data_IF_911296560873
#
_entry.id   IF_911296560873
#
_cell.length_a   1.000
_cell.length_b   1.000
_cell.length_c   1.000
_cell.angle_alpha   90.00
_cell.angle_beta   90.00
_cell.angle_gamma   90.00
#
_symmetry.space_group_name_H-M   'P 1'
#
loop_
_entity.id
_entity.type
_entity.pdbx_description
1 polymer ?
#
# COMPACT_ATOMS: atom_id res chain seq x y z
N UNK A 1 -0.82 -63.65 -24.32
CA UNK A 1 -2.07 -64.69 -24.26
C UNK A 1 -3.67 -63.95 -23.71
N UNK A 2 -4.27 -63.39 -24.47
CA UNK A 2 -5.40 -62.97 -23.63
C UNK A 2 -6.20 -64.04 -23.56
N UNK A 3 -7.54 -64.08 -22.59
CA UNK A 3 -8.96 -64.80 -22.32
C UNK A 3 -9.79 -64.10 -21.50
N UNK A 4 -10.67 -63.83 -21.54
CA UNK A 4 -12.00 -63.25 -20.90
C UNK A 4 -12.41 -64.39 -19.90
N UNK A 5 -13.37 -64.35 -19.02
CA UNK A 5 -14.08 -65.08 -18.22
C UNK A 5 -15.53 -64.16 -19.01
N UNK A 6 -16.70 -64.56 -19.08
CA UNK A 6 -17.78 -64.26 -19.33
C UNK A 6 -18.93 -63.73 -18.73
N UNK A 7 -19.90 -62.65 -19.10
CA UNK A 7 -21.08 -62.45 -18.74
C UNK A 7 -21.77 -62.74 -17.65
N UNK A 8 -22.48 -61.87 -16.66
CA UNK A 8 -23.41 -62.49 -15.46
C UNK A 8 -24.95 -61.68 -15.68
N UNK A 9 -25.61 -61.72 -16.67
CA UNK A 9 -26.70 -61.01 -16.17
C UNK A 9 -27.47 -61.67 -14.95
N UNK A 10 -28.58 -60.41 -14.90
CA UNK A 10 -28.93 -60.13 -13.22
C UNK A 10 -29.99 -61.08 -12.90
N UNK A 11 -29.88 -62.19 -12.40
CA UNK A 11 -31.14 -62.67 -11.87
C UNK A 11 -32.06 -61.75 -10.73
N UNK A 12 -33.59 -61.52 -11.59
CA UNK A 12 -34.49 -61.00 -11.28
C UNK A 12 -35.35 -62.34 -10.03
N UNK A 13 -35.48 -62.32 -9.02
CA UNK A 13 -36.12 -62.92 -7.93
C UNK A 13 -37.38 -62.64 -7.99
N UNK A 14 -38.44 -63.81 -8.62
CA UNK A 14 -39.92 -63.94 -8.24
C UNK A 14 -40.43 -64.13 -6.77
N UNK A 15 -40.94 -63.03 -6.00
CA UNK A 15 -41.06 -63.86 -4.56
C UNK A 15 -42.49 -62.09 -4.64
N UNK A 16 -43.62 -63.21 -4.15
CA UNK A 16 -44.73 -62.04 -3.91
C UNK A 16 -44.58 -61.60 -2.48
N UNK A 17 -45.37 -60.42 -2.26
CA UNK A 17 -45.48 -59.75 -1.42
C UNK A 17 -46.86 -60.11 -0.30
N UNK A 18 -46.43 -60.46 0.89
CA UNK A 18 -47.49 -61.00 1.81
C UNK A 18 -48.67 -60.20 2.17
N UNK A 19 -49.89 -59.63 2.52
CA UNK A 19 -50.93 -58.91 3.18
C UNK A 19 -50.23 -58.42 3.81
N UNK A 20 -51.76 -57.42 4.44
CA UNK A 20 -51.42 -56.30 5.08
C UNK A 20 -51.54 -56.22 6.21
N UNK A 21 -51.58 -56.79 7.04
CA UNK A 21 -52.55 -57.00 7.97
C UNK A 21 -51.74 -57.37 9.86
N UNK A 22 -50.78 -57.43 9.44
CA UNK A 22 -50.01 -57.34 10.67
C UNK A 22 -49.00 -56.45 11.15
N UNK A 23 -49.15 -54.66 10.89
CA UNK A 23 -48.51 -53.74 11.63
C UNK A 23 -48.90 -53.81 13.34
N UNK A 24 -48.08 -54.72 14.12
CA UNK A 24 -48.44 -54.29 15.28
C UNK A 24 -48.02 -53.18 16.03
N UNK A 25 -48.58 -52.83 17.44
CA UNK A 25 -48.41 -51.59 17.71
C UNK A 25 -47.18 -51.14 17.47
N UNK A 26 -47.71 -49.75 17.68
CA UNK A 26 -46.57 -48.39 16.98
C UNK A 26 -45.81 -48.14 18.31
N UNK A 27 -44.47 -48.61 18.63
CA UNK A 27 -43.53 -48.36 19.92
C UNK A 27 -43.59 -47.10 20.31
N UNK A 28 -43.45 -46.89 21.11
CA UNK A 28 -43.65 -45.22 22.51
C UNK A 28 -42.55 -44.37 21.92
N UNK A 29 -41.80 -44.51 21.67
CA UNK A 29 -40.50 -44.03 21.29
C UNK A 29 -40.81 -43.00 19.96
N UNK A 30 -41.66 -43.63 19.25
CA UNK A 30 -42.02 -43.38 17.74
C UNK A 30 -43.32 -42.19 17.78
N UNK A 31 -44.07 -42.14 19.03
CA UNK A 31 -44.66 -41.22 19.45
C UNK A 31 -44.24 -39.68 19.88
N UNK A 32 -43.40 -39.73 20.40
CA UNK A 32 -42.66 -38.74 20.69
C UNK A 32 -42.16 -37.60 19.70
N UNK A 33 -43.01 -36.22 19.39
CA UNK A 33 -42.77 -34.65 19.01
C UNK A 33 -41.37 -34.96 18.46
N UNK A 34 -40.65 -34.51 17.57
CA UNK A 34 -39.45 -34.37 17.39
C UNK A 34 -39.44 -33.02 17.78
N UNK A 35 -38.48 -32.89 18.62
CA UNK A 35 -38.20 -31.39 19.16
C UNK A 35 -37.12 -30.83 17.89
N UNK A 36 -38.07 -30.10 17.78
CA UNK A 36 -37.44 -29.45 16.50
C UNK A 36 -36.10 -28.51 17.38
N UNK A 37 -35.45 -28.80 16.82
CA UNK A 37 -33.86 -28.33 17.25
C UNK A 37 -33.79 -26.65 16.18
N UNK A 38 -34.17 -25.81 17.00
CA UNK A 38 -33.71 -23.90 16.37
C UNK A 38 -32.26 -24.03 16.09
N UNK A 39 -32.49 -23.86 14.78
CA UNK A 39 -30.83 -24.15 14.18
C UNK A 39 -30.03 -22.86 14.83
N UNK A 40 -28.58 -23.08 15.72
CA UNK A 40 -28.12 -22.18 16.29
C UNK A 40 -27.80 -20.55 15.27
N UNK A 41 -27.20 -19.97 15.55
CA UNK A 41 -26.69 -18.84 14.85
C UNK A 41 -25.14 -18.93 14.13
N UNK A 42 -25.09 -19.66 14.65
CA UNK A 42 -23.58 -20.39 13.71
C UNK A 42 -24.03 -21.07 12.67
N UNK A 43 -24.73 -21.61 12.89
CA UNK A 43 -25.46 -22.80 10.99
C UNK A 43 -26.15 -21.74 10.50
N UNK A 44 -26.92 -21.18 10.92
CA UNK A 44 -27.68 -19.17 9.64
C UNK A 44 -26.68 -19.15 9.04
N UNK A 45 -25.28 -18.57 9.92
CA UNK A 45 -24.45 -17.96 9.15
C UNK A 45 -23.50 -18.85 8.22
N UNK A 46 -23.24 -20.33 8.56
CA UNK A 46 -22.64 -21.12 7.20
C UNK A 46 -23.68 -21.13 6.08
N UNK A 47 -24.81 -21.30 6.37
CA UNK A 47 -25.65 -21.31 5.48
C UNK A 47 -25.96 -20.48 4.21
N UNK A 48 -25.73 -19.00 5.10
CA UNK A 48 -26.09 -17.77 4.05
C UNK A 48 -24.43 -17.57 3.25
N UNK A 49 -23.61 -18.15 4.14
CA UNK A 49 -21.87 -18.04 3.35
C UNK A 49 -22.23 -19.16 2.15
N UNK A 50 -22.49 -20.21 1.76
CA UNK A 50 -22.66 -21.25 1.24
C UNK A 50 -23.62 -20.66 -0.14
N UNK A 51 -24.36 -19.95 0.01
CA UNK A 51 -25.28 -19.42 -1.09
C UNK A 51 -24.63 -18.28 -1.67
N UNK A 52 -23.64 -17.28 -0.99
CA UNK A 52 -23.54 -16.15 -1.80
C UNK A 52 -22.26 -16.03 -2.38
N UNK A 53 -21.43 -17.43 -2.25
CA UNK A 53 -20.08 -17.76 -2.69
C UNK A 53 -19.74 -17.71 -4.02
N UNK A 54 -20.69 -18.48 -4.91
CA UNK A 54 -20.16 -18.31 -6.33
C UNK A 54 -20.17 -16.74 -7.17
N UNK A 55 -20.91 -16.02 -6.54
CA UNK A 55 -21.43 -14.37 -6.74
C UNK A 55 -20.02 -13.51 -6.51
N UNK A 56 -19.43 -13.54 -5.13
CA UNK A 56 -18.62 -12.81 -4.25
C UNK A 56 -17.17 -13.74 -5.32
N UNK A 57 -16.87 -14.64 -5.44
CA UNK A 57 -15.64 -15.30 -5.86
C UNK A 57 -15.33 -14.57 -7.61
N UNK A 58 -16.50 -13.88 -8.31
CA UNK A 58 -16.60 -13.92 -9.27
C UNK A 58 -16.12 -12.21 -9.21
N UNK A 59 -16.76 -11.56 -8.30
CA UNK A 59 -16.62 -10.49 -8.12
C UNK A 59 -15.25 -10.06 -7.62
N UNK A 60 -14.65 -10.22 -6.91
CA UNK A 60 -13.25 -10.17 -6.34
C UNK A 60 -11.93 -10.52 -7.30
N UNK A 61 -12.52 -11.81 -8.35
CA UNK A 61 -11.26 -11.70 -9.20
C UNK A 61 -11.43 -10.43 -10.37
N UNK A 62 -12.52 -10.30 -10.54
CA UNK A 62 -12.61 -9.01 -11.52
C UNK A 62 -12.16 -8.05 -10.78
N UNK A 63 -12.28 -7.57 -9.95
CA UNK A 63 -11.50 -6.55 -8.74
C UNK A 63 -10.32 -6.75 -8.74
N UNK A 64 -9.71 -7.70 -8.60
CA UNK A 64 -7.94 -8.38 -8.49
C UNK A 64 -7.50 -7.75 -10.10
N UNK A 65 -8.07 -8.02 -10.88
CA UNK A 65 -7.47 -8.71 -12.33
C UNK A 65 -7.41 -6.75 -12.40
N UNK A 66 -8.61 -6.39 -12.35
CA UNK A 66 -8.49 -4.58 -12.42
C UNK A 66 -7.71 -3.72 -11.52
N UNK A 67 -7.16 -4.19 -10.46
CA UNK A 67 -6.24 -3.38 -9.51
C UNK A 67 -5.13 -3.88 -10.01
N UNK A 68 -4.85 -5.34 -10.67
CA UNK A 68 -3.41 -5.52 -11.30
C UNK A 68 -3.38 -5.21 -12.22
N UNK A 69 -4.16 -5.18 -13.44
CA UNK A 69 -4.36 -3.81 -14.05
C UNK A 69 -3.78 -2.49 -14.16
N UNK A 70 -4.49 -1.83 -13.17
CA UNK A 70 -4.47 -0.58 -12.76
C UNK A 70 -2.40 -0.56 -12.45
N UNK A 71 -2.23 -1.34 -11.19
CA UNK A 71 -0.98 -1.72 -10.91
C UNK A 71 0.45 -1.59 -12.37
N UNK A 72 -0.14 -2.36 -12.83
CA UNK A 72 0.83 -3.02 -14.26
C UNK A 72 0.90 -1.51 -14.63
N UNK A 73 -0.19 -0.87 -14.87
CA UNK A 73 -0.68 0.57 -16.36
C UNK A 73 0.12 1.52 -15.52
N UNK A 74 0.06 1.33 -14.39
CA UNK A 74 1.03 2.56 -13.14
C UNK A 74 2.35 2.31 -13.04
N UNK A 75 2.76 0.98 -12.95
CA UNK A 75 4.14 0.90 -12.95
C UNK A 75 4.93 1.23 -13.73
N UNK A 76 4.12 0.73 -15.30
CA UNK A 76 5.22 0.52 -16.55
C UNK A 76 4.92 2.03 -16.87
N UNK A 77 3.62 2.94 -16.85
CA UNK A 77 3.76 4.78 -16.97
C UNK A 77 4.80 5.56 -16.23
N UNK A 78 5.31 5.19 -14.49
CA UNK A 78 6.43 5.34 -13.80
C UNK A 78 7.76 5.37 -14.59
N UNK A 79 7.71 3.96 -14.93
CA UNK A 79 9.29 3.07 -15.46
C UNK A 79 9.48 4.40 -16.64
N UNK A 80 8.45 4.44 -17.55
CA UNK A 80 9.00 5.31 -18.84
C UNK A 80 9.30 6.66 -18.86
N UNK A 81 8.41 7.82 -17.74
CA UNK A 81 8.99 8.96 -16.79
C UNK A 81 10.45 8.73 -16.62
N UNK A 82 11.24 7.26 -15.96
CA UNK A 82 12.62 7.41 -15.54
C UNK A 82 13.26 7.61 -16.38
N UNK A 83 12.70 6.67 -17.35
CA UNK A 83 13.61 6.57 -18.88
C UNK A 83 13.48 7.96 -19.75
N UNK A 84 12.39 8.65 -19.31
CA UNK A 84 12.60 10.20 -20.35
C UNK A 84 14.18 10.70 -20.08
N UNK A 85 14.85 11.13 -20.95
CA UNK A 85 15.74 12.15 -20.75
C UNK A 85 15.49 13.29 -20.39
N UNK A 86 16.91 13.72 -19.59
CA UNK A 86 16.21 15.43 -18.69
C UNK A 86 16.17 16.18 -19.87
N UNK A 87 14.78 16.61 -19.79
CA UNK A 87 14.66 17.77 -20.53
C UNK A 87 15.63 18.26 -20.54
N UNK A 88 16.41 19.12 -21.82
CA UNK A 88 17.57 20.31 -21.84
C UNK A 88 16.61 21.41 -21.52
N UNK A 89 16.86 22.54 -20.33
CA UNK A 89 16.25 23.37 -20.18
C UNK A 89 16.93 24.49 -20.71
N UNK A 90 16.63 25.50 -22.00
CA UNK A 90 17.43 26.08 -22.39
C UNK A 90 18.35 27.08 -21.46
N UNK A 91 19.29 27.17 -20.97
CA UNK A 91 20.17 28.52 -20.98
C UNK A 91 20.24 29.66 -21.02
N UNK A 92 19.29 30.46 -19.96
CA UNK A 92 19.26 31.99 -21.04
C UNK A 92 20.58 32.31 -20.25
N UNK A 93 21.79 32.04 -21.59
CA UNK A 93 23.12 32.34 -21.83
C UNK A 93 22.69 34.11 -21.07
N UNK A 94 24.01 34.07 -19.63
CA UNK A 94 23.83 35.20 -19.98
C UNK A 94 24.57 36.35 -20.69
N UNK A 95 23.89 37.49 -20.46
CA UNK A 95 24.40 38.64 -21.50
C UNK A 95 25.36 39.25 -21.50
N UNK A 96 26.44 38.95 -22.45
CA UNK A 96 27.86 39.38 -22.48
C UNK A 96 27.43 40.85 -22.48
N UNK A 97 28.47 41.17 -21.06
CA UNK A 97 28.48 42.66 -20.31
C UNK A 97 28.17 42.95 -19.24
N UNK A 98 27.26 41.93 -18.39
CA UNK A 98 27.32 41.83 -17.01
C UNK A 98 27.96 40.95 -16.10
N UNK A 99 29.04 41.64 -15.59
CA UNK A 99 29.75 40.87 -14.58
C UNK A 99 29.14 41.14 -13.18
N UNK A 100 28.79 40.11 -12.60
CA UNK A 100 28.18 40.08 -11.55
C UNK A 100 29.31 40.61 -10.56
N UNK A 101 29.69 42.23 -10.37
CA UNK A 101 30.34 42.49 -9.66
C UNK A 101 29.90 42.60 -8.12
N UNK A 102 29.79 41.26 -7.35
CA UNK A 102 29.18 41.20 -5.74
C UNK A 102 30.66 42.26 -5.09
N UNK A 103 31.05 43.36 -5.48
CA UNK A 103 31.47 44.34 -4.54
C UNK A 103 30.38 45.19 -3.06
N UNK A 104 29.73 44.55 -2.49
CA UNK A 104 29.34 44.37 -1.25
C UNK A 104 29.02 43.13 -0.78
N UNK A 105 29.76 42.49 -0.12
CA UNK A 105 28.91 41.14 1.07
C UNK A 105 28.45 42.21 1.51
N UNK A 106 26.54 41.85 1.81
CA UNK A 106 25.81 42.20 2.58
C UNK A 106 26.65 42.60 4.01
N UNK A 107 26.35 43.66 4.90
CA UNK A 107 26.81 43.08 6.52
C UNK A 107 25.86 42.02 6.80
N UNK A 108 26.69 41.53 7.48
CA UNK A 108 25.98 39.76 8.05
C UNK A 108 24.64 40.18 8.67
N UNK A 109 23.69 39.97 7.67
CA UNK A 109 22.42 39.78 8.26
C UNK A 109 22.11 38.44 9.00
N UNK A 110 21.62 38.87 10.02
CA UNK A 110 20.84 38.04 11.00
C UNK A 110 20.14 37.14 10.91
N UNK A 111 19.16 37.48 9.18
CA UNK A 111 18.68 36.01 9.16
C UNK A 111 18.99 36.01 7.32
N UNK A 112 18.50 34.34 6.71
CA UNK A 112 18.84 34.60 5.27
C UNK A 112 18.22 35.29 4.55
N UNK A 113 16.83 35.87 5.20
CA UNK A 113 16.08 37.03 4.27
C UNK A 113 16.07 37.70 4.61
N UNK A 114 16.59 38.72 5.41
CA UNK A 114 16.63 40.56 5.81
C UNK A 114 16.83 40.85 4.17
N UNK A 115 16.23 42.07 4.23
CA UNK A 115 16.36 43.24 3.56
C UNK A 115 15.85 42.06 1.85
N UNK A 116 14.95 41.01 1.91
CA UNK A 116 14.39 40.38 0.68
C UNK A 116 12.65 40.76 1.01
N UNK A 117 11.88 40.79 -0.15
CA UNK A 117 10.43 40.19 0.15
C UNK A 117 10.42 39.12 0.59
N UNK A 118 11.23 37.93 1.09
CA UNK A 118 10.89 36.67 1.61
C UNK A 118 11.22 36.80 3.17
N UNK A 119 11.65 37.87 3.74
CA UNK A 119 11.34 38.17 4.81
C UNK A 119 10.31 37.92 5.51
N UNK A 120 9.71 38.49 4.85
CA UNK A 120 7.76 37.85 5.78
C UNK A 120 7.53 36.80 5.39
N UNK A 121 8.26 35.99 5.27
CA UNK A 121 7.64 34.26 4.67
C UNK A 121 7.77 33.66 6.06
N UNK A 122 7.12 32.83 6.36
CA UNK A 122 7.86 31.89 7.67
C UNK A 122 8.80 30.84 7.16
N UNK A 123 9.64 30.73 7.81
CA UNK A 123 11.02 29.91 7.76
C UNK A 123 11.06 28.52 8.11
N UNK A 124 11.54 27.44 7.41
CA UNK A 124 11.62 26.25 8.17
C UNK A 124 10.69 25.51 8.08
N UNK A 125 10.49 24.82 9.55
CA UNK A 125 9.26 24.44 9.71
C UNK A 125 8.17 25.08 9.72
N UNK A 126 8.20 26.71 10.08
CA UNK A 126 7.41 27.41 10.39
C UNK A 126 6.25 27.62 8.95
N UNK A 127 7.24 27.30 7.96
CA UNK A 127 6.31 27.38 6.53
C UNK A 127 5.71 26.25 6.01
N UNK A 128 5.54 25.11 6.78
CA UNK A 128 4.83 23.94 7.03
C UNK A 128 3.61 24.24 7.56
N UNK A 129 2.38 25.05 7.33
CA UNK A 129 1.24 24.65 7.62
C UNK A 129 0.16 23.54 7.73
N UNK A 130 -0.62 22.97 8.27
CA UNK A 130 -1.73 21.66 9.02
C UNK A 130 -2.55 22.17 8.70
N UNK A 131 -3.14 21.23 7.38
CA UNK A 131 -4.74 21.78 7.02
C UNK A 131 -5.58 21.03 7.99
N UNK A 132 -6.98 22.43 8.17
CA UNK A 132 -7.55 21.90 9.38
C UNK A 132 -8.08 20.24 9.73
N UNK A 133 -8.07 19.56 10.19
CA UNK A 133 -8.27 18.02 10.13
C UNK A 133 -10.02 18.24 10.19
N UNK A 134 -10.51 17.23 9.60
CA UNK A 134 -11.96 16.91 9.29
C UNK A 134 -12.33 15.31 9.40
N UNK A 135 -12.63 14.91 10.52
CA UNK A 135 -13.30 13.30 10.38
C UNK A 135 -13.58 13.13 8.78
N UNK A 136 -12.67 11.47 8.66
CA UNK A 136 -12.68 11.23 7.26
C UNK A 136 -13.10 9.62 7.63
N UNK A 137 -14.13 9.49 6.76
CA UNK A 137 -14.50 7.89 6.77
C UNK A 137 -14.78 7.24 8.52
N UNK A 138 -13.70 6.19 8.75
CA UNK A 138 -13.78 5.63 10.32
C UNK A 138 -12.86 6.38 10.67
N UNK A 139 -11.97 7.51 10.34
CA UNK A 139 -11.65 7.88 11.39
C UNK A 139 -11.72 9.54 12.09
N UNK A 140 -11.50 9.46 13.21
CA UNK A 140 -11.80 10.78 14.14
C UNK A 140 -11.03 11.68 13.87
N UNK A 141 -11.73 12.92 13.91
CA UNK A 141 -10.86 14.31 13.48
C UNK A 141 -9.50 14.17 14.58
N UNK A 142 -9.80 13.84 15.93
CA UNK A 142 -8.52 13.40 16.41
C UNK A 142 -7.68 12.74 16.11
N UNK A 143 -7.63 11.82 15.57
CA UNK A 143 -7.03 10.86 14.89
C UNK A 143 -6.58 11.22 13.31
N UNK A 144 -7.20 12.29 12.48
CA UNK A 144 -6.77 13.27 12.00
C UNK A 144 -5.23 13.96 11.79
N UNK A 145 -5.96 15.16 12.77
CA UNK A 145 -5.01 15.50 13.13
C UNK A 145 -3.85 14.87 13.71
N UNK A 146 -4.05 13.85 14.68
CA UNK A 146 -2.55 13.00 15.22
C UNK A 146 -1.80 12.41 13.75
N UNK A 147 -2.20 12.07 12.96
CA UNK A 147 -1.74 11.72 11.57
C UNK A 147 -0.81 12.57 10.88
N UNK A 148 -1.45 13.85 10.75
CA UNK A 148 -0.89 15.51 9.89
C UNK A 148 0.34 15.78 10.97
N UNK A 149 -0.17 15.81 11.88
CA UNK A 149 1.39 16.12 13.10
C UNK A 149 2.46 15.53 12.82
N UNK A 150 2.23 13.53 12.43
CA UNK A 150 3.49 12.96 12.16
C UNK A 150 3.94 13.02 10.95
N UNK A 151 2.95 13.48 9.89
CA UNK A 151 3.33 13.53 8.84
C UNK A 151 4.32 14.98 8.62
N UNK A 152 3.60 15.89 9.14
CA UNK A 152 4.43 17.36 9.36
C UNK A 152 6.18 16.70 10.36
N UNK A 153 5.95 16.01 10.82
CA UNK A 153 7.14 15.79 11.28
C UNK A 153 8.40 14.97 10.49
N UNK A 154 7.83 13.80 9.99
CA UNK A 154 8.54 12.99 8.96
C UNK A 154 9.00 14.60 7.65
N UNK A 155 8.27 15.57 7.19
CA UNK A 155 8.21 16.71 6.51
C UNK A 155 9.81 16.99 6.94
N UNK A 156 9.21 17.84 8.22
CA UNK A 156 10.61 18.56 8.59
C UNK A 156 11.93 17.53 8.39
N UNK A 157 11.96 16.38 9.34
CA UNK A 157 13.01 15.83 9.41
C UNK A 157 13.84 15.50 8.37
N UNK A 158 12.94 14.86 7.26
CA UNK A 158 13.60 14.40 5.85
C UNK A 158 14.03 16.03 5.00
N UNK A 159 13.36 17.23 5.26
CA UNK A 159 14.04 18.26 3.77
C UNK A 159 14.74 19.05 4.66
N UNK A 160 14.18 19.55 6.27
CA UNK A 160 14.78 20.99 6.79
C UNK A 160 15.70 20.78 7.74
N UNK A 161 15.94 19.09 8.29
CA UNK A 161 16.63 18.80 9.70
C UNK A 161 18.09 19.02 9.11
N UNK A 162 18.96 19.93 10.07
CA UNK A 162 20.23 20.18 8.97
C UNK A 162 21.15 18.78 9.53
N UNK A 163 20.57 18.23 11.08
CA UNK A 163 21.57 17.53 11.24
C UNK A 163 21.08 16.17 10.72
N UNK A 164 20.12 15.55 9.94
CA UNK A 164 19.44 14.88 8.81
C UNK A 164 20.17 15.21 7.52
N UNK A 165 20.07 16.31 6.69
CA UNK A 165 20.82 16.79 5.93
C UNK A 165 22.30 16.74 6.07
N UNK A 166 23.04 16.92 7.31
CA UNK A 166 24.51 17.16 6.46
C UNK A 166 24.91 15.09 7.23
N UNK A 167 24.17 14.27 7.92
CA UNK A 167 24.52 12.97 8.71
C UNK A 167 24.11 12.20 7.69
N UNK A 168 24.67 11.06 7.86
CA UNK A 168 24.72 10.02 6.81
C UNK A 168 23.75 8.68 7.24
N UNK A 169 23.12 8.90 8.34
CA UNK A 169 22.01 8.24 9.20
C UNK A 169 20.19 8.21 8.23
N UNK A 170 20.22 7.65 7.86
CA UNK A 170 18.66 7.28 7.87
C UNK A 170 17.85 6.53 8.10
N UNK A 171 18.51 6.15 9.95
CA UNK A 171 17.57 5.58 10.97
C UNK A 171 16.40 6.57 11.43
N UNK A 172 17.20 8.21 11.91
CA UNK A 172 16.00 8.81 12.10
C UNK A 172 15.22 9.42 11.66
N UNK A 173 15.00 9.35 10.43
CA UNK A 173 14.28 9.57 9.45
C UNK A 173 12.77 8.35 9.37
N UNK A 174 13.59 7.02 8.94
CA UNK A 174 13.04 5.73 9.28
C UNK A 174 11.95 4.77 10.59
N UNK A 175 13.16 5.69 11.59
CA UNK A 175 12.11 5.58 13.07
C UNK A 175 11.00 5.74 13.33
N UNK A 176 10.86 6.84 12.45
CA UNK A 176 9.06 8.05 12.58
C UNK A 176 8.23 7.15 11.71
N UNK A 177 8.42 6.31 10.51
CA UNK A 177 7.57 5.24 10.12
C UNK A 177 7.44 4.12 11.00
N UNK A 178 5.97 3.34 11.14
CA UNK A 178 5.58 1.76 11.19
C UNK A 178 7.17 1.12 11.23
N UNK A 179 7.06 -0.26 11.89
CA UNK A 179 8.01 -0.92 11.72
C UNK A 179 8.13 -2.10 10.70
N UNK A 180 6.99 -2.28 10.26
CA UNK A 180 7.01 -2.79 8.96
C UNK A 180 7.42 -2.47 7.42
N UNK A 181 7.34 -1.36 7.74
CA UNK A 181 7.38 -0.01 6.30
C UNK A 181 9.09 0.37 6.53
N UNK A 182 9.36 0.23 7.35
CA UNK A 182 11.38 0.69 7.78
C UNK A 182 11.88 -0.41 6.77
N UNK A 183 11.80 -1.64 6.73
CA UNK A 183 12.36 -2.01 5.52
C UNK A 183 12.61 -2.60 4.30
N UNK A 184 10.68 -1.70 3.71
CA UNK A 184 11.39 -1.26 2.47
C UNK A 184 12.30 0.14 2.13
N UNK A 185 11.33 1.08 2.94
CA UNK A 185 12.10 2.38 2.49
C UNK A 185 13.47 2.29 2.97
N UNK A 186 14.31 1.45 3.62
CA UNK A 186 15.59 1.10 4.03
C UNK A 186 16.22 0.69 2.60
N UNK A 187 15.50 -0.22 1.63
CA UNK A 187 16.35 -0.59 0.20
C UNK A 187 16.10 0.97 -0.54
N UNK A 188 15.43 1.80 -0.79
CA UNK A 188 14.98 2.93 -1.23
C UNK A 188 16.10 4.12 -0.88
N UNK A 189 16.94 4.04 0.58
CA UNK A 189 18.17 4.50 0.62
C UNK A 189 19.12 4.04 0.75
N UNK A 190 19.38 2.76 -0.08
CA UNK A 190 20.08 2.04 -0.81
C UNK A 190 19.99 2.17 -2.71
N UNK A 191 19.54 2.54 -3.07
CA UNK A 191 19.31 2.47 -4.45
C UNK A 191 18.83 3.77 -4.84
N UNK A 192 19.13 4.87 -4.05
CA UNK A 192 19.14 6.38 -4.29
C UNK A 192 17.41 6.61 -4.12
N UNK A 193 16.37 5.88 -4.62
CA UNK A 193 15.26 5.92 -5.20
C UNK A 193 14.85 7.37 -3.78
N UNK A 194 15.49 7.23 -2.36
CA UNK A 194 14.98 8.44 -1.22
C UNK A 194 15.10 9.76 -2.11
N UNK A 195 15.79 10.02 -2.70
CA UNK A 195 16.15 11.63 -3.78
C UNK A 195 14.57 12.47 -3.86
N UNK A 196 13.28 11.11 -3.79
CA UNK A 196 11.97 11.56 -4.33
C UNK A 196 11.35 12.45 -3.36
N UNK A 197 12.07 11.80 -1.57
CA UNK A 197 10.75 12.33 -0.30
C UNK A 197 11.89 12.83 0.33
N UNK A 198 13.29 12.98 0.61
CA UNK A 198 14.59 13.36 1.47
C UNK A 198 15.74 13.67 0.60
N UNK A 199 16.32 14.80 1.36
CA UNK A 199 17.33 15.17 0.89
C UNK A 199 18.59 14.90 1.54
N UNK A 200 19.30 14.21 1.98
CA UNK A 200 20.61 13.73 2.86
C UNK A 200 21.59 14.47 1.64
N UNK A 201 22.50 15.15 2.37
CA UNK A 201 23.82 15.58 1.67
C UNK A 201 24.67 14.49 1.81
N UNK A 202 25.02 13.59 0.37
CA UNK A 202 25.62 12.81 -0.07
C UNK A 202 26.94 13.28 -1.17
N UNK A 203 27.96 13.75 -0.87
CA UNK A 203 29.11 13.79 -2.38
C UNK A 203 28.68 12.44 -2.78
N UNK A 204 29.07 13.24 -4.24
CA UNK A 204 28.72 12.31 -5.21
C UNK A 204 30.03 11.46 -5.44
N UNK A 205 29.44 9.70 -5.24
CA UNK A 205 30.86 8.88 -5.46
C UNK A 205 31.45 8.97 -6.75
N UNK A 206 32.63 9.76 -6.94
CA UNK A 206 33.06 9.91 -7.98
C UNK A 206 33.40 8.63 -8.58
N UNK A 207 32.48 8.30 -9.51
CA UNK A 207 33.01 7.56 -10.90
C UNK A 207 34.58 7.14 -11.02
N UNK A 208 35.44 6.32 -10.37
CA UNK A 208 36.68 6.00 -11.13
C UNK A 208 36.55 6.27 -12.77
N UNK A 209 36.94 7.59 -13.23
CA UNK A 209 37.30 7.94 -14.64
C UNK A 209 38.67 6.54 -15.31
N UNK A 210 37.95 5.36 -16.09
CA UNK A 210 38.56 4.60 -16.79
C UNK A 210 39.96 5.38 -17.59
N UNK A 211 40.78 6.17 -17.01
CA UNK A 211 41.60 6.27 -17.91
C UNK A 211 42.20 4.76 -19.01
N UNK A 212 41.74 4.88 -20.12
CA UNK A 212 42.22 3.96 -20.93
C UNK A 212 43.51 4.75 -21.66
N UNK A 213 44.44 4.34 -21.33
CA UNK A 213 45.35 4.40 -22.51
C UNK A 213 45.56 3.51 -23.33
#
# INVERSE_FOLDING_TARGET
MTIHPPHSDPHLPDQPYPPADGLGTIPEWLRQPAVATEPDRADRLRIWLGDHSGKLLGGVAALLLAFFGVVATGGYRSLQRWAEPPAAYPTISQPVGEQAVSSASPPPAAGAFDGTPAADFPEGAAGIALPAAKRTGPFTEKQVAAALAKVRKALVTSRLDRTFITSKDPDRLLRQFAPDARADLRKDFASGAFATYATPWRPARASPRTSRG
#
